data_IF_042457847454
#
_entry.id   IF_042457847454
#
_cell.length_a   1.000
_cell.length_b   1.000
_cell.length_c   1.000
_cell.angle_alpha   90.00
_cell.angle_beta   90.00
_cell.angle_gamma   90.00
#
_symmetry.space_group_name_H-M   'P 1'
#
loop_
_entity.id
_entity.type
_entity.pdbx_description
1 polymer ?
#
# COMPACT_ATOMS: atom_id res chain seq x y z
N UNK A 1 -11.47 -31.22 13.78
CA UNK A 1 -11.21 -29.77 13.18
C UNK A 1 -11.45 -28.68 14.36
N UNK A 2 -12.09 -28.46 15.16
CA UNK A 2 -11.32 -27.32 16.32
C UNK A 2 -10.16 -27.17 17.29
N UNK A 3 -9.35 -28.70 17.46
CA UNK A 3 -8.31 -29.24 18.10
C UNK A 3 -7.07 -28.27 17.01
N UNK A 4 -6.78 -28.32 15.53
CA UNK A 4 -6.30 -28.21 14.45
C UNK A 4 -6.61 -27.12 14.37
N UNK A 5 -7.44 -26.12 14.28
CA UNK A 5 -8.25 -24.83 14.09
C UNK A 5 -7.47 -23.80 15.58
N UNK A 6 -7.20 -24.48 16.49
CA UNK A 6 -7.07 -24.03 18.00
C UNK A 6 -5.40 -24.08 17.65
N UNK A 7 -4.50 -24.85 17.19
CA UNK A 7 -3.15 -24.83 17.34
C UNK A 7 -2.60 -24.31 16.01
N UNK A 8 -3.35 -24.06 14.84
CA UNK A 8 -2.75 -22.91 13.54
C UNK A 8 -3.31 -21.75 14.17
N UNK A 9 -3.96 -21.69 15.10
CA UNK A 9 -4.70 -19.90 15.59
C UNK A 9 -3.81 -19.23 16.22
N UNK A 10 -3.57 -20.40 17.38
CA UNK A 10 -2.25 -20.08 18.14
C UNK A 10 -0.85 -20.01 17.79
N UNK A 11 -0.36 -20.65 16.99
CA UNK A 11 0.80 -20.38 16.68
C UNK A 11 1.14 -19.66 15.42
N UNK A 12 0.40 -19.21 14.37
CA UNK A 12 0.60 -18.52 13.57
C UNK A 12 0.06 -17.06 14.50
N UNK A 13 -0.62 -16.87 15.20
CA UNK A 13 -0.91 -15.45 15.73
C UNK A 13 0.62 -14.85 16.38
N UNK A 14 0.98 -16.19 17.44
CA UNK A 14 2.15 -15.65 17.76
C UNK A 14 3.72 -15.41 17.52
N UNK A 15 3.32 -16.67 15.89
CA UNK A 15 4.57 -16.32 15.10
C UNK A 15 4.82 -14.42 14.51
N UNK A 16 3.21 -14.44 13.90
CA UNK A 16 2.70 -13.96 13.13
C UNK A 16 2.36 -12.22 13.22
N UNK A 17 2.11 -12.45 14.67
CA UNK A 17 1.16 -11.48 15.62
C UNK A 17 2.39 -9.92 15.88
N UNK A 18 3.57 -10.10 15.99
CA UNK A 18 4.24 -9.03 16.33
C UNK A 18 4.16 -8.07 15.22
N UNK A 19 4.77 -8.98 13.65
CA UNK A 19 4.90 -8.45 12.26
C UNK A 19 3.42 -8.14 11.52
N UNK A 20 2.62 -8.31 12.34
CA UNK A 20 1.16 -7.72 12.30
C UNK A 20 1.14 -6.59 12.81
N UNK A 21 1.16 -6.33 14.15
CA UNK A 21 1.33 -5.03 14.57
C UNK A 21 2.09 -4.15 14.21
N UNK A 22 3.53 -4.30 13.76
CA UNK A 22 4.28 -3.46 13.01
C UNK A 22 3.90 -3.16 11.71
N UNK A 23 3.01 -3.70 11.14
CA UNK A 23 1.86 -3.65 9.28
C UNK A 23 0.83 -2.56 9.67
N UNK A 24 0.00 -2.78 10.89
CA UNK A 24 -1.11 -2.20 11.29
C UNK A 24 -0.81 -0.83 12.08
N UNK A 25 0.28 -0.75 12.55
CA UNK A 25 0.78 0.84 12.73
C UNK A 25 1.56 1.57 11.84
N UNK A 26 2.31 1.03 10.99
CA UNK A 26 2.85 2.18 10.13
C UNK A 26 1.98 2.11 9.27
N UNK A 27 0.57 1.18 8.89
CA UNK A 27 0.03 1.67 7.63
C UNK A 27 -1.51 2.27 8.29
N UNK A 28 -1.24 2.82 8.98
CA UNK A 28 -2.14 3.58 10.00
C UNK A 28 -1.50 5.18 9.70
N UNK A 29 -0.23 4.99 10.26
CA UNK A 29 0.35 6.50 9.78
C UNK A 29 0.23 6.59 8.06
N UNK A 30 0.39 5.74 7.28
CA UNK A 30 0.56 5.26 6.39
C UNK A 30 -0.20 5.89 5.01
N UNK A 31 -1.59 5.93 5.95
CA UNK A 31 -3.17 6.15 4.95
C UNK A 31 -2.80 7.95 5.18
N UNK A 32 -2.53 8.64 5.87
CA UNK A 32 -2.09 10.11 5.98
C UNK A 32 -0.46 10.65 5.07
N UNK A 33 -0.07 10.13 4.55
CA UNK A 33 1.63 9.96 4.21
C UNK A 33 1.61 10.65 3.23
N UNK A 34 1.31 11.40 2.60
CA UNK A 34 1.19 12.50 1.67
C UNK A 34 1.06 14.11 2.45
N UNK A 35 -0.06 14.28 4.05
CA UNK A 35 -0.35 14.87 4.46
C UNK A 35 1.06 15.15 5.29
N UNK A 36 1.06 14.02 6.45
CA UNK A 36 2.02 14.15 7.07
C UNK A 36 3.34 14.33 6.37
N UNK A 37 3.66 13.88 5.19
CA UNK A 37 5.23 14.48 4.90
C UNK A 37 5.46 15.61 4.51
N UNK A 38 4.38 16.29 3.87
CA UNK A 38 3.89 17.89 4.17
C UNK A 38 4.46 18.63 4.34
N UNK A 39 3.84 18.50 5.99
CA UNK A 39 3.83 19.16 7.06
C UNK A 39 4.87 18.84 7.67
N UNK A 40 5.88 17.40 7.71
CA UNK A 40 7.44 17.19 8.17
C UNK A 40 7.87 18.28 7.35
N UNK A 41 7.76 18.37 6.13
CA UNK A 41 8.82 18.67 4.88
C UNK A 41 8.24 20.00 4.11
N UNK A 42 7.41 21.21 4.70
CA UNK A 42 7.42 22.19 4.10
C UNK A 42 7.94 22.51 2.80
N UNK A 43 9.46 23.14 3.62
CA UNK A 43 10.17 23.63 2.50
C UNK A 43 11.04 22.68 1.32
N UNK A 44 10.57 21.09 1.44
CA UNK A 44 11.20 20.41 0.16
C UNK A 44 9.37 20.24 -0.59
N UNK A 45 8.48 19.98 -0.20
CA UNK A 45 7.54 19.88 -0.51
C UNK A 45 6.68 20.43 -1.27
N UNK A 46 6.82 21.71 -1.04
CA UNK A 46 5.91 22.82 -0.55
C UNK A 46 6.62 23.80 -1.04
N UNK A 47 6.02 25.01 -2.24
CA UNK A 47 6.21 26.55 -2.44
C UNK A 47 5.11 26.97 -2.40
N UNK A 48 5.21 28.64 -2.65
CA UNK A 48 4.71 29.57 -2.42
C UNK A 48 3.72 29.63 -4.04
N UNK A 49 2.44 29.07 -4.50
CA UNK A 49 1.73 29.21 -5.31
C UNK A 49 1.85 30.63 -5.92
N UNK A 50 2.07 30.63 -6.89
CA UNK A 50 2.19 32.01 -7.94
C UNK A 50 0.94 31.93 -8.92
N UNK A 51 0.01 33.60 -7.85
CA UNK A 51 -1.37 33.56 -8.78
C UNK A 51 -1.06 34.02 -10.47
N UNK A 52 -1.91 32.51 -10.79
CA UNK A 52 -2.23 32.54 -12.33
C UNK A 52 -1.75 31.27 -12.63
N UNK A 53 -0.88 30.64 -12.62
CA UNK A 53 -0.31 29.58 -12.53
C UNK A 53 -1.06 28.27 -13.19
N UNK A 54 -2.34 28.07 -12.65
CA UNK A 54 -3.28 27.48 -12.24
C UNK A 54 -4.92 27.56 -12.47
N UNK A 55 -5.53 27.88 -13.90
CA UNK A 55 -6.37 28.53 -14.11
C UNK A 55 -7.43 27.42 -13.80
N UNK A 56 -8.43 28.29 -12.34
CA UNK A 56 -9.57 27.44 -12.05
C UNK A 56 -9.15 26.60 -11.06
N UNK A 57 -10.36 25.86 -10.57
CA UNK A 57 -9.83 24.79 -9.68
C UNK A 57 -9.39 23.41 -10.11
N UNK A 58 -8.97 23.36 -11.00
CA UNK A 58 -9.02 22.34 -11.71
C UNK A 58 -7.27 22.79 -12.35
N UNK A 59 -6.46 21.83 -11.09
CA UNK A 59 -5.16 21.68 -11.32
C UNK A 59 -4.69 20.65 -12.45
N UNK A 60 -4.97 21.31 -13.98
CA UNK A 60 -3.88 20.85 -14.52
C UNK A 60 -2.64 21.43 -14.48
N UNK A 61 -1.84 20.79 -14.89
CA UNK A 61 -0.29 20.95 -15.16
C UNK A 61 -0.40 21.40 -16.98
N UNK A 62 -0.06 22.74 -17.50
CA UNK A 62 0.36 22.58 -18.57
C UNK A 62 1.44 21.86 -19.49
N UNK A 63 0.95 21.22 -20.57
CA UNK A 63 2.23 20.11 -21.01
C UNK A 63 3.71 20.91 -21.35
N UNK A 64 3.13 22.33 -21.98
CA UNK A 64 4.41 23.27 -22.01
C UNK A 64 5.64 23.34 -20.71
N UNK A 65 5.17 23.57 -19.73
CA UNK A 65 5.57 23.46 -18.14
C UNK A 65 6.10 22.09 -17.70
N UNK A 66 5.43 21.32 -18.26
CA UNK A 66 6.00 19.60 -17.53
C UNK A 66 7.44 19.71 -18.96
N UNK A 67 7.24 20.24 -20.26
CA UNK A 67 8.42 19.92 -20.97
C UNK A 67 9.27 20.69 -20.30
N UNK A 68 9.43 22.32 -19.78
CA UNK A 68 10.62 23.05 -19.15
C UNK A 68 11.22 22.41 -18.35
N UNK A 69 10.00 21.58 -17.15
CA UNK A 69 11.22 21.24 -16.30
C UNK A 69 11.92 19.91 -16.85
N UNK A 70 11.62 19.04 -17.49
CA UNK A 70 12.08 17.99 -18.13
C UNK A 70 13.56 18.81 -18.87
N UNK A 71 13.40 19.54 -19.51
CA UNK A 71 14.46 20.50 -20.22
C UNK A 71 15.63 20.49 -19.26
N UNK A 72 15.09 21.46 -18.22
CA UNK A 72 15.74 22.12 -17.18
C UNK A 72 16.75 20.73 -16.67
N UNK A 73 16.17 19.73 -16.32
CA UNK A 73 16.59 18.02 -15.74
C UNK A 73 17.71 17.54 -16.62
N UNK A 74 17.31 17.53 -17.76
CA UNK A 74 18.34 17.32 -18.70
C UNK A 74 19.67 17.63 -18.96
N UNK A 75 19.53 19.31 -19.08
CA UNK A 75 20.23 20.40 -19.65
C UNK A 75 21.34 20.58 -18.05
N UNK A 76 20.65 19.80 -17.00
CA UNK A 76 21.95 19.97 -15.61
C UNK A 76 22.69 18.47 -15.52
N UNK A 77 23.98 18.73 -15.26
CA UNK A 77 25.01 17.74 -15.65
C UNK A 77 24.72 16.66 -14.38
N UNK A 78 23.90 17.12 -13.19
CA UNK A 78 23.81 16.53 -11.88
C UNK A 78 22.61 15.25 -11.82
N UNK A 79 21.23 15.45 -13.18
CA UNK A 79 20.60 15.44 -13.53
C UNK A 79 19.90 14.12 -13.97
N UNK A 80 19.99 14.79 -15.61
CA UNK A 80 19.88 14.33 -16.72
C UNK A 80 18.53 13.84 -16.76
N UNK A 81 17.69 12.39 -17.72
CA UNK A 81 16.58 12.40 -17.75
C UNK A 81 16.07 11.43 -16.56
N UNK A 82 14.92 11.90 -16.21
CA UNK A 82 14.65 11.20 -15.02
C UNK A 82 13.84 9.93 -15.59
N UNK A 83 13.77 8.96 -14.67
CA UNK A 83 12.99 7.95 -14.62
C UNK A 83 11.45 8.01 -15.01
N UNK A 84 10.83 9.08 -13.56
CA UNK A 84 9.75 9.13 -13.78
C UNK A 84 9.55 10.82 -13.66
N UNK A 85 8.28 11.82 -13.99
CA UNK A 85 8.00 12.57 -13.19
C UNK A 85 6.68 12.85 -12.53
N UNK A 86 6.83 12.90 -11.55
CA UNK A 86 5.20 13.19 -10.78
C UNK A 86 5.08 14.80 -11.07
N UNK A 87 3.37 15.17 -11.15
CA UNK A 87 3.02 16.56 -11.49
C UNK A 87 2.24 16.88 -10.08
N UNK A 88 2.55 18.31 -9.78
CA UNK A 88 1.60 18.62 -8.43
C UNK A 88 0.03 18.30 -8.75
N UNK A 89 0.15 17.66 -7.23
CA UNK A 89 -1.61 17.36 -7.24
C UNK A 89 -2.53 18.68 -6.95
N UNK A 90 -1.42 19.48 -5.79
CA UNK A 90 -2.50 20.97 -5.92
C UNK A 90 -1.76 22.39 -6.14
N UNK A 91 -2.04 23.43 -6.04
CA UNK A 91 -1.56 24.46 -6.09
C UNK A 91 -0.35 24.66 -4.76
N UNK A 92 1.36 24.97 -5.11
CA UNK A 92 2.08 24.84 -3.73
C UNK A 92 2.76 23.90 -4.43
N UNK A 93 2.13 22.37 -4.69
CA UNK A 93 3.07 21.48 -4.74
C UNK A 93 4.10 21.64 -5.83
N UNK A 94 5.20 20.90 -5.88
CA UNK A 94 6.25 20.45 -6.35
C UNK A 94 6.06 19.37 -7.66
N UNK A 95 7.44 19.58 -8.41
CA UNK A 95 7.40 18.59 -9.30
C UNK A 95 7.78 17.21 -8.21
N UNK A 96 8.13 16.30 -9.13
CA UNK A 96 8.62 14.90 -8.14
C UNK A 96 9.22 14.44 -8.99
N UNK A 97 10.53 14.88 -9.64
CA UNK A 97 11.87 13.68 -10.88
C UNK A 97 12.02 12.65 -9.77
N UNK A 98 12.27 11.35 -10.09
CA UNK A 98 12.86 10.10 -9.34
C UNK A 98 13.47 9.70 -10.20
N UNK A 99 14.97 9.16 -9.96
CA UNK A 99 16.27 8.07 -10.48
C UNK A 99 16.48 7.10 -9.99
N UNK A 100 15.83 6.31 -10.60
CA UNK A 100 16.62 4.96 -9.97
C UNK A 100 18.15 4.31 -10.20
N UNK A 101 18.79 3.83 -9.28
CA UNK A 101 20.23 3.39 -9.98
C UNK A 101 19.91 2.40 -11.06
N UNK A 102 20.85 2.72 -11.88
CA UNK A 102 20.63 1.66 -13.18
C UNK A 102 21.07 0.22 -12.85
N UNK A 103 20.17 -0.32 -13.65
CA UNK A 103 20.06 -1.95 -13.78
C UNK A 103 20.97 -2.57 -13.52
N UNK A 104 22.03 -2.21 -13.64
CA UNK A 104 23.73 -2.88 -13.55
C UNK A 104 23.96 -3.86 -12.36
N UNK A 105 23.87 -3.42 -10.98
CA UNK A 105 23.59 -3.97 -10.24
C UNK A 105 22.68 -5.11 -9.53
N UNK A 106 23.10 -6.60 -9.88
CA UNK A 106 22.19 -7.31 -9.13
C UNK A 106 22.07 -7.12 -7.37
N UNK A 107 21.52 -6.43 -6.90
CA UNK A 107 21.54 -5.82 -5.32
C UNK A 107 20.94 -7.58 -4.72
N UNK A 108 21.44 -7.46 -3.97
CA UNK A 108 20.85 -8.66 -2.72
C UNK A 108 19.60 -8.69 -2.75
N UNK A 109 18.91 -9.47 -2.40
CA UNK A 109 17.50 -9.58 -2.21
C UNK A 109 16.67 -9.27 -0.96
N UNK A 110 17.69 -9.10 -0.44
CA UNK A 110 17.41 -8.22 1.04
C UNK A 110 17.98 -6.72 1.00
N UNK A 111 18.74 -6.47 -0.04
CA UNK A 111 18.82 -5.34 0.01
C UNK A 111 17.60 -3.89 -0.81
N UNK A 112 17.71 -2.83 0.13
CA UNK A 112 16.84 -1.83 -0.13
C UNK A 112 16.77 -1.14 -1.30
N UNK A 113 15.77 -1.19 -2.35
CA UNK A 113 16.47 -0.36 -3.36
C UNK A 113 15.93 0.94 -3.33
N UNK A 114 17.49 2.22 -3.68
CA UNK A 114 16.98 3.42 -3.05
C UNK A 114 17.04 4.28 -4.79
N UNK A 115 15.75 4.90 -4.57
CA UNK A 115 15.76 5.95 -5.88
C UNK A 115 15.76 7.02 -5.07
N UNK A 116 17.05 8.34 -5.96
CA UNK A 116 17.22 9.63 -6.12
C UNK A 116 15.80 10.65 -6.30
N UNK A 117 15.30 11.22 -5.36
CA UNK A 117 14.09 11.83 -5.59
C UNK A 117 14.23 13.56 -5.54
N UNK A 118 14.28 14.31 -6.83
CA UNK A 118 14.55 15.74 -6.94
C UNK A 118 13.32 17.10 -7.12
N UNK A 119 13.14 17.32 -6.41
CA UNK A 119 11.79 18.13 -6.34
C UNK A 119 12.03 19.49 -6.33
N UNK A 120 11.12 19.91 -7.74
CA UNK A 120 11.27 21.34 -8.61
C UNK A 120 10.27 22.01 -8.32
N UNK A 121 10.53 23.33 -7.77
CA UNK A 121 9.39 24.60 -7.88
C UNK A 121 8.99 24.53 -9.59
N UNK A 122 7.47 24.45 -10.00
CA UNK A 122 6.78 25.13 -10.83
C UNK A 122 7.04 26.25 -11.48
N UNK A 123 7.20 26.92 -10.67
CA UNK A 123 7.08 28.89 -11.17
C UNK A 123 8.72 29.21 -11.37
N UNK A 124 9.39 28.72 -10.66
CA UNK A 124 10.86 29.29 -10.87
C UNK A 124 11.89 28.35 -11.94
N UNK A 125 11.36 26.95 -11.79
CA UNK A 125 12.33 25.89 -12.16
C UNK A 125 13.74 25.17 -11.30
N UNK A 126 13.49 26.18 -10.09
CA UNK A 126 14.30 25.39 -9.22
C UNK A 126 14.52 24.56 -8.45
N UNK A 127 15.38 23.55 -8.15
CA UNK A 127 15.31 22.21 -7.29
C UNK A 127 15.16 23.24 -5.73
N UNK A 128 14.24 22.16 -5.24
CA UNK A 128 13.74 22.90 -3.90
C UNK A 128 14.57 21.81 -2.88
N UNK A 129 14.62 20.40 -3.25
CA UNK A 129 16.00 19.42 -2.43
C UNK A 129 15.48 18.51 -3.03
N UNK A 130 16.36 17.43 -2.58
CA UNK A 130 16.70 15.81 -2.77
C UNK A 130 16.41 15.39 -1.83
N UNK A 131 15.99 14.16 -1.66
CA UNK A 131 16.19 13.16 -0.91
C UNK A 131 16.16 12.12 -1.56
N UNK A 132 16.91 10.76 -0.96
CA UNK A 132 17.07 9.38 -0.76
C UNK A 132 15.83 8.16 -0.51
N UNK A 133 14.98 8.25 -1.93
CA UNK A 133 13.76 7.59 -1.11
C UNK A 133 14.18 6.01 -1.11
N UNK A 134 14.08 5.28 -0.13
CA UNK A 134 15.05 3.73 0.65
C UNK A 134 15.95 3.85 1.34
N UNK A 135 16.97 4.79 1.41
CA UNK A 135 17.24 4.71 2.46
C UNK A 135 16.76 4.99 3.80
N UNK A 136 16.77 4.59 4.89
CA UNK A 136 16.36 4.21 6.29
C UNK A 136 17.20 5.43 7.03
N UNK A 137 16.16 6.75 7.92
CA UNK A 137 16.33 7.53 8.14
C UNK A 137 15.26 8.14 8.87
N UNK A 138 15.36 8.41 10.47
CA UNK A 138 14.56 8.95 11.27
C UNK A 138 14.67 10.73 11.27
N UNK A 139 15.26 11.26 10.55
CA UNK A 139 15.09 13.16 9.80
C UNK A 139 13.45 13.18 9.33
N UNK A 140 13.37 14.29 9.52
CA UNK A 140 11.66 14.94 8.53
C UNK A 140 12.02 13.94 7.67
N UNK A 141 12.74 14.22 6.87
CA UNK A 141 12.54 14.02 4.93
C UNK A 141 12.75 12.26 5.13
N UNK A 142 13.11 11.74 5.81
CA UNK A 142 13.25 10.66 5.67
C UNK A 142 11.71 9.52 6.51
N UNK A 143 11.41 10.21 7.37
CA UNK A 143 10.30 9.24 8.30
C UNK A 143 9.35 8.83 7.35
N UNK A 144 8.81 9.30 6.64
CA UNK A 144 7.74 8.78 5.96
C UNK A 144 8.34 7.69 4.53
N UNK A 145 9.19 8.11 4.00
CA UNK A 145 9.78 6.56 3.19
C UNK A 145 10.17 5.59 4.33
N UNK A 146 10.81 6.01 5.51
CA UNK A 146 11.62 4.40 6.04
C UNK A 146 10.13 3.74 6.59
N UNK A 147 8.58 4.98 7.26
CA UNK A 147 7.53 3.77 7.67
C UNK A 147 7.02 3.08 6.03
N UNK A 148 7.17 3.61 5.15
CA UNK A 148 6.33 2.75 3.86
C UNK A 148 7.24 1.83 3.81
N UNK A 149 8.89 1.73 4.01
CA UNK A 149 9.76 0.91 3.24
C UNK A 149 9.82 -0.50 4.90
N UNK A 150 9.23 0.02 5.81
CA UNK A 150 8.93 -0.46 7.21
C UNK A 150 7.33 -1.59 6.75
N UNK A 151 6.63 -0.77 6.15
CA UNK A 151 5.16 -1.52 6.17
C UNK A 151 5.24 -2.25 4.80
N UNK A 152 6.37 -1.71 3.56
CA UNK A 152 5.81 -3.15 2.50
C UNK A 152 7.30 -3.79 2.04
N UNK A 153 8.22 -3.35 3.11
CA UNK A 153 9.46 -4.44 2.35
C UNK A 153 10.28 -4.89 4.39
N UNK A 154 9.14 -4.83 5.35
CA UNK A 154 9.99 -4.94 6.48
C UNK A 154 11.60 -4.36 6.35
N UNK A 155 11.94 -3.81 5.41
CA UNK A 155 12.93 -3.00 5.55
C UNK A 155 14.25 -3.84 4.65
N UNK A 156 14.00 -5.06 4.08
CA UNK A 156 14.53 -6.24 3.74
C UNK A 156 14.26 -6.89 2.42
N UNK A 157 14.21 -5.68 1.48
CA UNK A 157 14.22 -5.52 -0.02
C UNK A 157 12.92 -6.80 -0.33
N UNK A 158 13.19 -7.02 -1.78
CA UNK A 158 12.30 -8.58 -2.34
C UNK A 158 11.75 -9.22 -1.18
N UNK A 159 12.85 -9.60 -0.27
CA UNK A 159 12.65 -10.72 0.88
C UNK A 159 12.18 -10.43 1.66
N UNK A 160 11.81 -9.11 2.33
CA UNK A 160 11.27 -8.44 2.75
C UNK A 160 9.61 -8.39 2.10
N UNK A 161 9.11 -8.10 1.05
CA UNK A 161 8.05 -8.20 0.59
C UNK A 161 7.60 -9.72 0.18
N UNK A 162 8.00 -10.32 0.36
CA UNK A 162 7.67 -11.80 0.56
C UNK A 162 7.22 -12.29 1.58
N UNK A 163 8.06 -11.74 2.94
CA UNK A 163 7.72 -11.90 4.52
C UNK A 163 6.24 -11.35 4.81
N UNK A 164 6.33 -10.29 4.09
CA UNK A 164 4.43 -9.20 4.12
C UNK A 164 4.13 -10.53 3.72
N UNK A 165 4.17 -10.48 2.17
CA UNK A 165 2.84 -11.37 1.66
C UNK A 165 2.85 -13.19 3.05
N UNK A 166 3.76 -13.72 2.93
CA UNK A 166 3.21 -14.71 3.92
C UNK A 166 2.62 -14.37 5.35
N UNK A 167 2.74 -13.54 5.76
CA UNK A 167 2.16 -12.80 7.08
C UNK A 167 0.64 -12.64 6.54
N UNK A 168 0.53 -11.63 5.52
CA UNK A 168 -1.25 -11.66 5.14
C UNK A 168 -1.69 -13.07 4.77
N UNK A 169 -1.00 -13.59 3.95
CA UNK A 169 -1.84 -15.01 3.98
C UNK A 169 -1.87 -15.97 5.22
N UNK A 170 -0.75 -15.65 5.99
CA UNK A 170 -1.05 -16.26 7.91
C UNK A 170 -1.96 -15.55 8.45
N UNK A 171 -2.54 -13.69 8.28
CA UNK A 171 -3.96 -13.81 8.59
C UNK A 171 -5.03 -14.32 8.40
N UNK A 172 -5.18 -14.45 6.93
CA UNK A 172 -6.60 -15.03 6.70
C UNK A 172 -6.55 -16.24 6.67
N UNK A 173 -5.40 -17.43 7.26
CA UNK A 173 -5.35 -18.28 7.91
C UNK A 173 -6.16 -18.08 9.77
N UNK A 174 -5.21 -17.53 9.76
CA UNK A 174 -5.98 -17.08 11.25
C UNK A 174 -7.43 -16.22 11.68
N UNK A 175 -7.67 -16.02 10.28
CA UNK A 175 -9.13 -15.54 10.33
C UNK A 175 -10.22 -16.42 10.47
N UNK A 176 -10.12 -17.61 9.10
CA UNK A 176 -10.66 -18.43 9.04
C UNK A 176 -10.96 -19.77 9.90
N UNK A 177 -9.64 -19.86 11.00
CA UNK A 177 -9.62 -20.57 11.72
C UNK A 177 -10.36 -20.10 13.29
N UNK A 178 -10.21 -18.86 13.12
CA UNK A 178 -10.90 -17.68 14.17
C UNK A 178 -12.61 -17.81 14.54
N UNK A 179 -12.98 -17.84 13.25
CA UNK A 179 -14.53 -17.81 12.94
C UNK A 179 -14.48 -19.58 13.17
N UNK A 180 -14.04 -20.60 13.06
CA UNK A 180 -13.97 -22.04 13.47
C UNK A 180 -13.99 -22.33 14.65
N UNK A 181 -13.44 -21.21 15.36
CA UNK A 181 -13.44 -21.24 16.91
C UNK A 181 -14.80 -20.69 17.31
N UNK A 182 -14.59 -19.33 17.05
CA UNK A 182 -15.76 -18.85 17.31
C UNK A 182 -17.65 -19.15 17.06
N UNK A 183 -17.64 -20.19 15.98
CA UNK A 183 -19.01 -21.00 15.84
C UNK A 183 -19.49 -21.04 16.68
N UNK A 184 -20.43 -20.68 16.98
CA UNK A 184 -21.43 -21.08 18.44
C UNK A 184 -22.36 -22.26 17.65
N UNK A 185 -22.58 -23.04 18.58
CA UNK A 185 -23.89 -24.20 18.69
C UNK A 185 -25.51 -23.33 18.22
N UNK A 186 -25.83 -23.61 17.26
CA UNK A 186 -27.37 -22.48 16.41
C UNK A 186 -28.55 -22.45 17.24
N UNK A 187 -27.91 -22.00 18.46
CA UNK A 187 -29.34 -21.63 18.83
C UNK A 187 -29.29 -20.12 19.02
N UNK A 188 -30.21 -19.44 19.13
CA UNK A 188 -30.55 -18.10 19.01
C UNK A 188 -30.14 -17.32 20.45
N UNK A 189 -29.95 -17.71 21.42
CA UNK A 189 -29.41 -17.39 23.01
C UNK A 189 -28.08 -17.67 22.86
N UNK A 190 -27.98 -18.58 22.53
CA UNK A 190 -25.87 -18.90 22.29
C UNK A 190 -25.51 -17.61 21.17
N UNK A 191 -26.30 -17.50 20.46
CA UNK A 191 -25.42 -16.46 19.19
C UNK A 191 -25.07 -15.16 20.04
N UNK A 192 -26.47 -14.68 20.51
CA UNK A 192 -26.45 -13.47 21.03
C UNK A 192 -25.52 -13.49 22.45
N UNK A 193 -25.14 -14.48 23.62
CA UNK A 193 -24.20 -14.35 24.04
C UNK A 193 -22.41 -14.72 23.75
N UNK A 194 -22.55 -15.01 22.01
CA UNK A 194 -21.57 -14.87 21.10
C UNK A 194 -21.07 -13.47 20.87
N UNK A 195 -21.85 -12.68 20.74
CA UNK A 195 -21.61 -10.88 20.33
C UNK A 195 -21.80 -10.24 21.21
N UNK A 196 -22.02 -10.49 22.74
CA UNK A 196 -21.81 -9.74 23.75
C UNK A 196 -20.72 -10.15 24.55
N UNK A 197 -20.07 -8.87 24.85
CA UNK A 197 -18.97 -8.40 25.81
C UNK A 197 -19.29 -8.32 26.82
N UNK A 198 -19.10 -8.77 28.32
CA UNK A 198 -19.73 -8.67 29.54
C UNK A 198 -18.41 -8.19 30.56
N UNK A 199 -19.18 -6.94 30.81
CA UNK A 199 -18.26 -6.01 31.50
C UNK A 199 -18.74 -6.63 33.47
N UNK A 200 -17.27 -6.74 34.30
CA UNK A 200 -16.79 -7.43 34.98
C UNK A 200 -16.09 -9.21 35.09
N UNK A 201 -15.52 -9.22 36.14
CA UNK A 201 -14.46 -10.22 36.33
C UNK A 201 -12.94 -10.15 36.12
N UNK A 202 -12.65 -10.68 35.84
CA UNK A 202 -10.90 -11.06 35.76
C UNK A 202 -10.45 -10.27 34.34
N UNK A 203 -9.70 -9.37 34.25
CA UNK A 203 -8.51 -8.78 33.28
C UNK A 203 -8.24 -9.76 32.03
N UNK A 204 -7.95 -11.01 32.51
CA UNK A 204 -7.92 -11.92 31.29
C UNK A 204 -9.13 -12.61 30.48
N UNK A 205 -10.49 -12.55 31.59
CA UNK A 205 -11.91 -12.98 30.96
C UNK A 205 -12.08 -12.36 30.13
N UNK A 206 -12.15 -10.90 30.72
CA UNK A 206 -12.40 -9.79 29.58
C UNK A 206 -11.66 -9.90 28.07
N UNK A 207 -10.25 -10.10 28.09
CA UNK A 207 -9.04 -9.72 27.07
C UNK A 207 -9.73 -10.77 26.35
N UNK A 208 -9.94 -12.25 26.82
CA UNK A 208 -10.78 -13.35 25.79
C UNK A 208 -12.15 -13.02 25.30
N UNK A 209 -12.97 -12.78 25.86
CA UNK A 209 -14.13 -12.41 25.20
C UNK A 209 -14.03 -11.22 24.29
N UNK A 210 -13.40 -9.89 24.81
CA UNK A 210 -12.79 -9.03 23.48
C UNK A 210 -12.25 -9.76 22.14
N UNK A 211 -11.41 -10.34 22.41
CA UNK A 211 -10.55 -10.74 21.25
C UNK A 211 -11.68 -12.06 19.91
N UNK A 212 -12.42 -12.49 21.17
CA UNK A 212 -13.57 -13.95 20.49
C UNK A 212 -14.30 -13.13 19.75
N UNK A 213 -15.28 -11.90 20.37
CA UNK A 213 -16.35 -11.02 19.81
C UNK A 213 -15.44 -9.77 18.81
N UNK A 214 -14.84 -9.52 19.16
CA UNK A 214 -14.15 -8.27 18.33
C UNK A 214 -13.60 -8.86 17.32
N UNK A 215 -12.64 -10.64 17.23
CA UNK A 215 -12.21 -11.18 16.38
C UNK A 215 -13.38 -11.18 14.98
N UNK A 216 -14.51 -11.86 15.38
CA UNK A 216 -15.71 -12.02 14.56
C UNK A 216 -16.33 -10.77 13.50
N UNK A 217 -16.50 -9.80 15.08
CA UNK A 217 -16.73 -8.02 14.15
C UNK A 217 -15.95 -7.53 13.26
N UNK A 218 -14.91 -7.96 13.35
CA UNK A 218 -13.62 -7.29 12.75
C UNK A 218 -13.15 -8.16 11.28
N UNK A 219 -13.18 -9.29 11.33
CA UNK A 219 -12.81 -10.30 10.46
C UNK A 219 -13.30 -9.93 8.60
N UNK A 220 -14.48 -8.86 8.49
CA UNK A 220 -14.46 -9.07 7.41
C UNK A 220 -13.23 -7.92 6.68
N UNK A 221 -13.12 -7.23 7.70
CA UNK A 221 -12.28 -5.41 7.47
C UNK A 221 -10.99 -6.59 7.50
N UNK A 222 -10.29 -7.12 8.67
CA UNK A 222 -9.22 -7.77 8.26
C UNK A 222 -9.25 -8.98 6.99
N UNK A 223 -10.09 -9.45 6.82
CA UNK A 223 -10.13 -10.44 5.69
C UNK A 223 -9.81 -9.51 4.12
N UNK A 224 -9.94 -8.22 3.69
CA UNK A 224 -10.18 -7.07 2.91
C UNK A 224 -8.54 -7.08 2.81
N UNK A 225 -7.93 -6.53 3.95
CA UNK A 225 -6.77 -5.41 4.49
C UNK A 225 -5.65 -7.31 4.40
N UNK A 226 -5.66 -8.06 4.58
CA UNK A 226 -4.94 -9.19 4.32
C UNK A 226 -4.72 -9.38 2.53
N UNK A 227 -6.06 -9.51 2.38
CA UNK A 227 -5.99 -10.36 1.10
C UNK A 227 -5.09 -9.51 0.04
N UNK A 228 -5.72 -7.95 -0.31
CA UNK A 228 -5.27 -6.27 -0.74
C UNK A 228 -3.11 -6.64 -0.39
N UNK A 229 -3.12 -7.08 0.64
CA UNK A 229 -1.99 -6.53 1.21
C UNK A 229 -0.81 -7.64 0.11
N UNK A 230 -1.74 -9.49 0.32
CA UNK A 230 -0.98 -10.16 -0.30
C UNK A 230 -0.98 -9.90 -1.75
N UNK A 231 -2.28 -9.33 -2.07
CA UNK A 231 -2.15 -9.11 -4.01
C UNK A 231 -1.08 -8.04 -3.94
N UNK A 232 -0.84 -7.07 -3.28
CA UNK A 232 0.08 -5.56 -3.49
C UNK A 232 1.19 -6.11 -3.54
N UNK A 233 2.03 -7.00 -2.52
CA UNK A 233 3.47 -7.46 -2.82
C UNK A 233 3.64 -8.83 -3.71
N UNK A 234 2.57 -9.66 -3.63
CA UNK A 234 3.00 -11.02 -4.61
C UNK A 234 1.22 -10.87 -5.49
N UNK A 235 1.02 -10.00 -6.08
CA UNK A 235 -0.41 -9.97 -7.42
C UNK A 235 -0.23 -11.51 -7.99
N UNK A 236 0.96 -12.29 -8.65
CA UNK A 236 1.33 -13.45 -9.25
C UNK A 236 0.19 -14.51 -8.02
N UNK A 237 0.09 -14.79 -6.59
CA UNK A 237 -0.46 -15.74 -5.74
C UNK A 237 -1.88 -15.04 -5.90
N UNK A 238 -2.40 -14.04 -5.98
CA UNK A 238 -3.38 -13.62 -6.24
C UNK A 238 -4.47 -13.75 -7.48
N UNK A 239 -3.97 -13.06 -8.18
CA UNK A 239 -4.30 -12.90 -9.52
C UNK A 239 -4.64 -14.10 -10.54
N UNK A 240 -4.51 -14.99 -10.15
CA UNK A 240 -4.38 -16.99 -11.44
C UNK A 240 -5.62 -17.19 -10.22
N UNK A 241 -6.26 -16.47 -8.76
CA UNK A 241 -7.27 -17.21 -8.24
C UNK A 241 -8.53 -15.86 -8.84
N UNK A 242 -8.29 -15.35 -8.77
CA UNK A 242 -9.12 -13.99 -9.42
C UNK A 242 -9.35 -14.53 -10.83
N UNK A 243 -8.73 -14.38 -11.69
CA UNK A 243 -8.63 -14.82 -13.03
C UNK A 243 -9.65 -16.61 -13.31
N UNK A 244 -9.62 -17.45 -12.54
CA UNK A 244 -9.86 -18.86 -12.55
C UNK A 244 -11.90 -18.23 -12.06
N UNK A 245 -12.12 -16.91 -11.44
CA UNK A 245 -13.50 -16.97 -10.76
C UNK A 245 -14.21 -16.32 -11.75
N UNK A 246 -13.29 -14.73 -12.13
CA UNK A 246 -13.83 -13.92 -13.38
C UNK A 246 -12.48 -13.20 -14.12
N UNK A 247 -12.65 -13.08 -15.58
CA UNK A 247 -11.28 -12.78 -16.36
C UNK A 247 -10.64 -11.86 -16.34
N UNK A 248 -9.29 -12.02 -15.83
CA UNK A 248 -8.48 -10.76 -15.76
C UNK A 248 -7.89 -10.47 -16.97
N UNK A 249 -7.88 -9.57 -17.36
CA UNK A 249 -7.20 -8.74 -18.56
C UNK A 249 -5.63 -8.84 -18.68
N UNK A 250 -4.71 -9.97 -19.42
CA UNK A 250 -3.32 -9.73 -19.69
C UNK A 250 -3.00 -8.29 -19.81
N UNK A 251 -1.43 -8.15 -19.14
CA UNK A 251 -0.84 -6.76 -19.06
C UNK A 251 0.54 -7.40 -19.95
N UNK A 252 -0.70 -7.06 -21.20
CA UNK A 252 0.74 -6.91 -22.18
C UNK A 252 1.56 -5.49 -22.40
N UNK A 253 2.50 -5.31 -22.82
CA UNK A 253 3.34 -3.98 -22.50
C UNK A 253 3.67 -3.97 -23.97
N UNK A 254 3.12 -2.70 -23.82
CA UNK A 254 3.03 -1.87 -25.25
C UNK A 254 4.14 -1.74 -25.50
N UNK A 255 4.61 -2.17 -27.25
CA UNK A 255 5.91 -1.43 -28.05
C UNK A 255 5.26 -0.68 -28.51
N UNK A 256 6.31 0.42 -29.07
CA UNK A 256 6.60 0.90 -30.39
C UNK A 256 6.51 0.72 -31.55
N UNK A 257 5.89 1.26 -32.06
CA UNK A 257 5.51 0.26 -33.35
C UNK A 257 6.10 1.03 -34.46
N UNK A 258 7.09 2.18 -34.40
CA UNK A 258 7.71 3.28 -35.39
C UNK A 258 8.13 4.12 -34.77
N UNK A 259 9.78 3.87 -35.38
CA UNK A 259 10.49 5.53 -35.06
C UNK A 259 11.91 4.83 -34.28
N UNK A 260 13.08 5.02 -35.70
CA UNK A 260 14.67 4.40 -35.26
C UNK A 260 14.61 5.17 -33.71
N UNK A 261 16.09 4.94 -33.77
CA UNK A 261 16.24 5.53 -32.09
C UNK A 261 17.16 6.99 -32.46
N UNK A 262 16.23 7.88 -33.93
CA UNK A 262 16.76 9.27 -33.78
C UNK A 262 15.47 10.33 -33.64
N UNK A 263 14.54 9.83 -33.78
CA UNK A 263 13.06 10.97 -33.15
C UNK A 263 12.02 10.34 -32.14
N UNK A 264 12.65 11.04 -30.43
CA UNK A 264 11.85 10.98 -29.46
C UNK A 264 10.87 12.24 -29.90
N UNK A 265 9.34 12.37 -29.64
CA UNK A 265 8.31 12.96 -29.24
C UNK A 265 8.92 13.86 -27.95
N UNK A 266 8.56 14.71 -27.89
CA UNK A 266 9.01 15.44 -26.20
C UNK A 266 7.86 15.49 -25.17
N UNK A 267 7.98 15.18 -24.41
CA UNK A 267 7.25 14.62 -23.10
C UNK A 267 6.00 15.32 -23.25
N UNK A 268 5.88 16.75 -23.62
CA UNK A 268 4.98 17.74 -23.74
C UNK A 268 3.99 16.78 -24.76
N UNK A 269 4.08 16.22 -25.60
CA UNK A 269 3.28 16.22 -27.08
C UNK A 269 2.69 14.69 -26.39
N UNK A 270 3.28 13.78 -25.50
CA UNK A 270 3.03 12.71 -24.85
C UNK A 270 1.93 13.31 -24.03
N UNK A 271 2.19 13.92 -23.28
CA UNK A 271 0.69 14.69 -22.35
C UNK A 271 -0.45 15.09 -23.16
N UNK A 272 -0.08 15.88 -24.15
CA UNK A 272 -1.06 16.47 -25.27
C UNK A 272 -2.10 15.31 -25.76
N UNK A 273 -1.04 14.15 -26.16
CA UNK A 273 -2.13 13.32 -26.54
C UNK A 273 -3.02 12.54 -25.31
N UNK A 274 -2.36 12.77 -24.41
CA UNK A 274 -3.12 11.77 -23.03
C UNK A 274 -4.35 12.52 -22.56
N UNK A 275 -3.55 14.04 -22.48
CA UNK A 275 -5.59 14.76 -22.13
C UNK A 275 -6.43 14.85 -23.39
N UNK A 276 -5.94 15.04 -24.78
CA UNK A 276 -6.39 14.53 -25.53
C UNK A 276 -7.87 13.52 -25.54
N UNK A 277 -6.88 12.30 -24.97
CA UNK A 277 -7.94 11.10 -25.13
C UNK A 277 -8.79 11.10 -23.77
N UNK A 278 -8.35 11.72 -22.61
CA UNK A 278 -9.25 11.82 -21.40
C UNK A 278 -9.15 13.68 -20.86
N UNK A 279 -9.90 14.38 -21.70
CA UNK A 279 -9.95 15.32 -21.79
C UNK A 279 -10.64 16.04 -20.13
N UNK A 280 -11.32 15.52 -19.30
CA UNK A 280 -11.37 15.14 -17.82
C UNK A 280 -10.60 14.83 -17.03
N UNK A 281 -9.54 14.09 -17.16
CA UNK A 281 -8.86 13.46 -16.87
C UNK A 281 -7.24 14.62 -16.10
N UNK A 282 -6.87 14.92 -14.94
CA UNK A 282 -5.69 15.21 -14.99
C UNK A 282 -4.38 14.14 -14.69
N UNK A 283 -3.52 14.81 -15.60
CA UNK A 283 -2.08 13.95 -15.60
C UNK A 283 -1.56 14.22 -14.15
N UNK A 284 -0.87 12.93 -13.69
CA UNK A 284 -0.29 12.71 -12.33
C UNK A 284 0.98 12.61 -12.18
N UNK A 285 1.41 11.78 -13.06
CA UNK A 285 3.20 11.23 -13.23
C UNK A 285 3.25 10.92 -14.74
N UNK A 286 3.92 11.27 -15.11
CA UNK A 286 5.04 10.57 -16.35
C UNK A 286 6.07 9.89 -16.38
N UNK A 287 6.47 8.61 -16.53
CA UNK A 287 7.50 7.57 -16.79
C UNK A 287 8.04 8.03 -18.12
N UNK A 288 9.35 8.15 -18.30
CA UNK A 288 10.03 8.11 -19.49
C UNK A 288 10.63 6.81 -20.32
N UNK A 289 10.64 6.88 -21.52
CA UNK A 289 11.26 5.21 -21.89
C UNK A 289 12.80 5.15 -21.28
N UNK A 290 13.28 4.05 -20.59
CA UNK A 290 14.08 3.84 -20.29
C UNK A 290 15.51 4.20 -21.93
N UNK A 291 14.71 3.14 -22.23
CA UNK A 291 15.37 2.73 -24.04
C UNK A 291 14.59 3.48 -24.73
N UNK A 292 15.27 3.98 -25.56
CA UNK A 292 14.21 4.70 -27.04
C UNK A 292 13.16 3.77 -27.60
N UNK A 293 12.98 2.45 -27.69
CA UNK A 293 12.21 1.81 -28.21
C UNK A 293 10.96 1.76 -27.06
N UNK A 294 10.89 2.08 -25.93
CA UNK A 294 9.67 1.63 -24.71
C UNK A 294 8.96 2.89 -24.68
N UNK A 295 7.54 3.09 -24.70
CA UNK A 295 7.06 3.97 -24.74
C UNK A 295 6.83 5.10 -23.56
N UNK A 296 6.26 6.36 -23.34
CA UNK A 296 5.97 6.83 -22.41
C UNK A 296 4.79 6.15 -22.00
N UNK A 297 5.06 5.73 -20.47
CA UNK A 297 3.90 5.78 -19.60
C UNK A 297 2.96 7.42 -18.91
N UNK A 298 1.61 7.56 -19.66
CA UNK A 298 1.01 8.46 -18.81
C UNK A 298 0.10 8.05 -18.16
N UNK A 299 0.26 8.53 -16.91
CA UNK A 299 -0.72 7.95 -15.75
C UNK A 299 -1.79 9.35 -15.08
N UNK A 300 -2.98 9.12 -15.03
CA UNK A 300 -4.04 9.97 -14.82
C UNK A 300 -4.74 9.86 -13.75
N UNK A 301 -5.53 10.77 -13.16
CA UNK A 301 -6.62 10.57 -12.67
C UNK A 301 -7.63 11.46 -13.52
N UNK A 302 -9.11 10.29 -13.19
CA UNK A 302 -10.36 10.97 -14.01
C UNK A 302 -11.24 11.59 -12.67
N UNK A 303 -12.00 12.28 -12.63
CA UNK A 303 -12.81 12.74 -11.76
C UNK A 303 -13.34 11.59 -10.95
N UNK A 304 -14.20 10.54 -11.41
CA UNK A 304 -15.23 9.46 -10.88
C UNK A 304 -14.07 8.38 -10.31
N UNK A 305 -13.15 8.97 -10.29
CA UNK A 305 -11.92 7.33 -10.09
C UNK A 305 -11.92 7.62 -8.46
N UNK A 306 -12.55 6.16 -7.91
CA UNK A 306 -12.35 5.71 -6.34
C UNK A 306 -10.89 5.89 -5.59
N UNK A 307 -9.61 5.85 -6.52
CA UNK A 307 -8.61 5.96 -6.40
C UNK A 307 -8.16 7.75 -5.85
N UNK A 308 -8.02 7.89 -4.82
CA UNK A 308 -7.12 9.50 -4.87
C UNK A 308 -5.83 9.29 -5.35
N UNK A 309 -5.21 10.43 -4.87
CA UNK A 309 -4.21 10.66 -4.99
C UNK A 309 -3.32 10.62 -7.03
N UNK A 310 -2.85 9.71 -6.63
CA UNK A 310 -2.03 9.38 -8.68
C UNK A 310 -3.06 9.16 -9.38
N UNK A 311 -4.44 8.53 -9.07
CA UNK A 311 -4.96 7.89 -10.07
C UNK A 311 -4.69 6.11 -10.71
N UNK A 312 -5.38 5.56 -11.19
CA UNK A 312 -5.14 4.34 -11.83
C UNK A 312 -5.49 4.55 -13.21
N UNK A 313 -6.29 5.29 -14.01
CA UNK A 313 -6.19 5.10 -15.50
C UNK A 313 -4.36 5.51 -16.14
N UNK A 314 -3.75 4.60 -17.31
CA UNK A 314 -2.98 4.50 -17.53
C UNK A 314 -2.80 4.67 -19.42
N UNK A 315 -2.10 5.75 -19.86
CA UNK A 315 -1.90 5.63 -21.32
C UNK A 315 -0.30 5.26 -21.47
N UNK A 316 -0.29 4.08 -22.48
CA UNK A 316 0.70 4.36 -23.12
C UNK A 316 0.54 4.89 -24.58
N UNK A 317 2.16 5.68 -24.65
CA UNK A 317 2.38 6.49 -25.80
C UNK A 317 3.15 6.18 -26.87
N UNK A 318 3.67 6.00 -27.92
CA UNK A 318 4.78 5.61 -28.52
C UNK A 318 5.54 7.26 -28.57
N UNK A 319 6.67 6.61 -28.17
CA UNK A 319 7.47 8.02 -28.16
C UNK A 319 8.62 8.56 -29.24
N UNK A 320 8.10 7.49 -30.67
CA UNK A 320 8.29 8.28 -32.20
C UNK A 320 7.42 9.52 -32.46
N UNK A 321 6.01 8.96 -32.18
CA UNK A 321 5.06 9.76 -33.21
C UNK A 321 3.57 10.32 -32.19
N UNK A 322 3.67 9.92 -30.89
CA UNK A 322 2.59 10.71 -29.74
C UNK A 322 1.77 9.55 -29.74
N UNK A 323 1.20 8.47 -30.87
CA UNK A 323 -0.04 7.47 -30.75
C UNK A 323 0.12 6.91 -29.65
N UNK A 324 -1.36 6.91 -29.55
CA UNK A 324 -1.82 6.34 -27.66
C UNK A 324 -1.62 4.39 -28.42
N UNK A 325 -0.89 3.61 -27.81
CA UNK A 325 -0.58 2.44 -27.93
C UNK A 325 -1.47 1.56 -26.92
N UNK A 326 -2.07 2.08 -26.08
CA UNK A 326 -2.60 1.49 -24.94
C UNK A 326 -3.05 2.25 -23.83
N UNK A 327 -4.51 2.01 -23.56
CA UNK A 327 -4.97 2.46 -22.19
C UNK A 327 -5.50 1.26 -21.08
N UNK A 328 -5.59 1.56 -19.74
CA UNK A 328 -5.78 0.78 -18.56
C UNK A 328 -6.68 2.06 -18.12
N UNK A 329 -8.21 1.91 -18.43
CA UNK A 329 -9.74 2.55 -17.70
C UNK A 329 -9.94 2.03 -16.39
N UNK A 330 -9.66 2.10 -15.29
CA UNK A 330 -10.32 1.81 -14.06
C UNK A 330 -11.74 2.20 -14.25
N UNK A 331 -12.67 2.72 -14.69
CA UNK A 331 -14.13 3.20 -15.14
C UNK A 331 -14.85 2.09 -15.92
N UNK A 332 -13.82 1.54 -16.98
CA UNK A 332 -14.11 0.17 -17.78
C UNK A 332 -13.88 -1.11 -17.52
N UNK A 333 -13.10 -0.61 -16.08
CA UNK A 333 -13.02 -2.26 -15.94
C UNK A 333 -13.97 -3.29 -15.50
N UNK A 334 -13.87 -4.86 -15.94
CA UNK A 334 -14.64 -5.40 -15.47
C UNK A 334 -14.68 -7.11 -14.94
N UNK A 335 -15.35 -7.64 -14.42
CA UNK A 335 -14.99 -8.83 -13.88
C UNK A 335 -13.75 -8.40 -12.66
N UNK A 336 -12.58 -9.04 -12.51
CA UNK A 336 -11.70 -9.35 -12.06
C UNK A 336 -10.92 -8.44 -12.01
N UNK A 337 -10.53 -7.45 -13.54
CA UNK A 337 -9.98 -6.17 -12.72
C UNK A 337 -10.61 -5.46 -12.62
N UNK A 338 -12.20 -5.09 -12.44
CA UNK A 338 -12.34 -4.18 -11.50
C UNK A 338 -12.39 -4.56 -10.14
N UNK A 339 -12.67 -6.15 -9.79
CA UNK A 339 -12.10 -6.55 -8.55
C UNK A 339 -10.97 -6.36 -7.68
N UNK A 340 -9.88 -6.93 -8.62
CA UNK A 340 -8.52 -5.76 -7.84
C UNK A 340 -8.34 -4.52 -8.38
N UNK A 341 -9.10 -3.64 -8.89
CA UNK A 341 -9.00 -2.55 -8.95
C UNK A 341 -9.67 -1.57 -7.51
N UNK A 342 -10.50 -2.16 -6.87
CA UNK A 342 -10.80 -1.89 -5.53
C UNK A 342 -10.09 -2.54 -4.44
N UNK A 343 -9.52 -3.55 -4.53
CA UNK A 343 -8.68 -3.40 -3.38
C UNK A 343 -7.65 -2.16 -2.79
N UNK A 344 -6.98 -1.38 -3.67
CA UNK A 344 -6.18 -0.38 -2.94
C UNK A 344 -7.49 0.61 -2.22
N UNK A 345 -8.57 1.08 -3.09
CA UNK A 345 -9.05 2.04 -2.27
C UNK A 345 -9.63 1.74 -0.99
N UNK A 346 -9.71 0.25 -1.38
CA UNK A 346 -10.65 -0.49 -0.14
C UNK A 346 -9.32 -0.61 1.16
N UNK A 347 -8.08 -0.99 1.20
CA UNK A 347 -6.91 -0.86 1.46
C UNK A 347 -6.72 0.51 2.39
N UNK A 348 -6.62 1.45 1.60
CA UNK A 348 -6.22 2.48 1.98
C UNK A 348 -7.73 3.69 2.78
N UNK A 349 -8.79 3.19 2.45
CA UNK A 349 -10.11 3.72 3.02
C UNK A 349 -10.35 4.81 1.80
N UNK A 350 -9.69 5.26 0.98
CA UNK A 350 -10.09 6.20 0.07
C UNK A 350 -11.42 5.94 -0.69
N UNK A 351 -11.76 4.47 -0.86
CA UNK A 351 -13.30 4.16 -1.20
C UNK A 351 -14.25 5.04 -0.74
N UNK A 352 -14.12 5.13 0.55
CA UNK A 352 -14.92 5.73 1.61
C UNK A 352 -14.72 6.97 1.81
N UNK A 353 -13.81 8.09 1.29
CA UNK A 353 -13.30 9.41 1.08
C UNK A 353 -12.69 9.25 3.08
N UNK A 354 -12.64 10.72 3.23
CA UNK A 354 -12.27 11.26 4.50
C UNK A 354 -12.84 9.91 5.76
N UNK A 355 -14.13 9.92 5.57
CA UNK A 355 -14.79 8.64 6.61
C UNK A 355 -13.61 7.35 6.58
N UNK A 356 -13.88 7.01 5.33
CA UNK A 356 -13.08 5.80 5.04
C UNK A 356 -11.41 5.62 5.29
N UNK A 357 -10.78 6.80 5.49
CA UNK A 357 -9.40 7.08 5.59
C UNK A 357 -9.25 6.53 7.38
N UNK A 358 -10.03 7.87 7.61
CA UNK A 358 -10.23 7.77 9.34
C UNK A 358 -10.24 6.37 9.89
N UNK A 359 -11.02 5.70 9.20
CA UNK A 359 -11.29 4.85 9.74
C UNK A 359 -10.59 3.68 9.53
N UNK A 360 -9.48 3.09 8.99
CA UNK A 360 -8.99 2.29 7.92
C UNK A 360 -7.49 2.86 9.42
N UNK A 361 -7.27 4.39 9.28
CA UNK A 361 -5.87 4.86 10.26
C UNK A 361 -6.55 4.41 12.21
N UNK A 362 -7.78 4.18 12.26
CA UNK A 362 -8.02 3.67 13.58
C UNK A 362 -7.53 2.27 13.52
N UNK A 363 -8.34 1.69 12.52
CA UNK A 363 -8.51 0.16 12.11
C UNK A 363 -6.58 -0.51 12.81
N UNK A 364 -5.83 0.50 11.65
CA UNK A 364 -4.34 0.26 11.76
C UNK A 364 -4.25 -0.16 13.10
N UNK A 365 -4.70 0.00 14.58
CA UNK A 365 -4.34 -0.66 16.34
C UNK A 365 -5.29 -2.06 16.31
N UNK A 366 -5.80 -2.32 15.58
CA UNK A 366 -6.65 -3.69 15.55
C UNK A 366 -5.81 -4.52 15.63
N UNK A 367 -4.89 -4.95 15.29
CA UNK A 367 -3.31 -5.86 15.38
C UNK A 367 -2.87 -5.87 16.85
N UNK A 368 -2.19 -4.91 17.03
CA UNK A 368 -1.96 -4.65 18.57
C UNK A 368 -3.10 -5.01 19.44
N UNK A 369 -4.54 -4.56 19.06
CA UNK A 369 -5.08 -5.35 20.47
C UNK A 369 -5.66 -6.47 20.45
N UNK A 370 -5.75 -7.18 19.32
CA UNK A 370 -5.85 -8.76 19.31
C UNK A 370 -4.43 -9.10 19.52
N UNK A 371 -3.53 -9.02 19.23
CA UNK A 371 -2.19 -9.68 19.39
C UNK A 371 -2.01 -9.64 21.55
N UNK A 372 -2.21 -8.11 22.05
CA UNK A 372 -1.96 -8.32 23.52
C UNK A 372 -3.01 -8.87 23.99
N UNK A 373 -4.51 -8.87 23.29
CA UNK A 373 -5.57 -9.98 24.04
C UNK A 373 -5.49 -11.30 24.14
N UNK A 374 -4.53 -11.81 22.78
CA UNK A 374 -4.48 -12.93 22.78
C UNK A 374 -3.38 -13.50 23.76
N UNK A 375 -2.20 -12.55 23.61
CA UNK A 375 -0.73 -13.40 24.57
C UNK A 375 -1.37 -13.02 26.06
N UNK A 376 -1.92 -12.33 26.53
CA UNK A 376 -3.01 -12.37 27.74
C UNK A 376 -3.64 -13.59 28.03
N UNK A 377 -4.62 -14.06 27.45
CA UNK A 377 -5.27 -15.38 27.46
C UNK A 377 -4.39 -16.59 27.75
N UNK A 378 -3.69 -16.12 26.39
CA UNK A 378 -2.60 -17.69 26.75
C UNK A 378 -1.47 -18.19 27.41
N UNK A 379 -0.99 -16.92 27.76
CA UNK A 379 0.00 -16.82 28.91
C UNK A 379 -0.64 -17.11 30.37
N UNK A 380 -2.17 -17.02 30.74
CA UNK A 380 -3.33 -17.06 31.70
C UNK A 380 -3.03 -18.77 31.62
N UNK A 381 -3.79 -19.23 30.56
CA UNK A 381 -3.78 -20.84 29.90
C UNK A 381 -2.37 -21.76 30.45
N UNK A 382 -1.55 -21.16 29.83
CA UNK A 382 -0.13 -21.86 30.22
C UNK A 382 0.12 -22.21 31.67
N UNK A 383 0.23 -20.36 32.14
CA UNK A 383 0.86 -20.94 33.87
C UNK A 383 -0.67 -21.37 34.67
N UNK A 384 -1.91 -21.37 34.18
CA UNK A 384 -2.65 -22.78 34.92
C UNK A 384 -2.56 -23.93 34.92
N UNK A 385 -2.22 -24.30 33.75
CA UNK A 385 -1.72 -26.32 32.78
C UNK A 385 -0.44 -26.01 33.85
N UNK A 386 0.71 -25.29 34.19
CA UNK A 386 1.97 -26.00 35.04
C UNK A 386 1.82 -26.01 36.54
N UNK A 387 1.30 -24.68 37.35
CA UNK A 387 0.54 -25.02 37.92
C UNK A 387 -0.21 -26.18 38.54
N UNK A 388 -1.33 -27.02 37.22
CA UNK A 388 -2.15 -28.05 37.78
C UNK A 388 -1.10 -29.06 37.32
N UNK A 389 -0.42 -29.08 36.33
CA UNK A 389 0.66 -30.25 36.36
C UNK A 389 1.46 -30.48 37.69
N UNK A 390 2.15 -29.35 38.25
CA UNK A 390 3.26 -29.67 39.27
C UNK A 390 2.27 -30.12 40.53
N UNK A 391 1.41 -29.32 40.79
CA UNK A 391 0.58 -30.31 42.08
C UNK A 391 0.35 -31.43 41.82
N UNK A 392 -0.12 -32.07 40.52
CA UNK A 392 -0.56 -33.74 40.61
C UNK A 392 1.11 -34.65 40.58
N UNK A 393 2.10 -33.91 39.91
CA UNK A 393 3.16 -34.64 40.14
C UNK A 393 3.46 -34.76 41.86
N UNK A 394 3.44 -33.65 42.33
CA UNK A 394 3.55 -33.48 43.78
C UNK A 394 2.62 -34.57 44.74
N UNK A 395 1.53 -34.74 44.09
CA UNK A 395 0.34 -35.46 44.85
C UNK A 395 0.81 -36.94 44.60
N UNK A 396 1.13 -37.11 43.07
CA UNK A 396 1.95 -38.66 43.03
C UNK A 396 2.98 -39.27 43.50
N UNK A 397 3.90 -37.90 44.19
CA UNK A 397 4.93 -38.34 45.01
C UNK A 397 4.64 -38.61 46.59
N UNK A 398 3.58 -37.68 47.08
CA UNK A 398 3.47 -38.14 48.67
C UNK A 398 2.39 -39.73 48.49
N UNK A 399 1.78 -40.23 47.18
CA UNK A 399 0.75 -41.68 47.60
C UNK A 399 1.79 -42.55 47.68
N UNK A 400 3.34 -42.32 46.82
CA UNK A 400 3.93 -43.27 46.62
C UNK A 400 5.11 -43.05 47.80
N UNK A 401 5.14 -42.17 49.00
CA UNK A 401 5.88 -43.05 49.93
C UNK A 401 4.96 -42.88 51.48
#
# INVERSE_FOLDING_TARGET
MKKIARAVHLWIGLLFGTILVVLGLTGSALSWMHELDKILNPGLLQVVAPHGLYPGDSMRVAPALVQSVADMLVRDPRYGQPNTLGLPARAGDVFVATYRSSPGHVEAPWTQAVTRHVMVDPATLRVTGERNWGELGLSRAMLMPTLFHIHRYLVAGEMGKVVVAITGASLLLTILSGLILWWPRMARSTIWKALTVRHGGSWPRFCYQLHRTGGFLVAPVLFVMALSGVYFTMPQWVTPVVNAISPVTPKNKSVNHGGGPAEHILVGAAITAAQQRFPNGRVTRVSFPPKGVDPFEVRMRQPAELRQGPGATRISIDSGNARVLGVVDPQQARGGDKFLSWLFPLHTGEAFGLAGRIFISLFGFVPLAFFTTGLVTWLKLHRGRSVAYKNRVEYRQIERA
#
